data_IF_629096512405
#
_entry.id   IF_629096512405
#
_cell.length_a   1.000
_cell.length_b   1.000
_cell.length_c   1.000
_cell.angle_alpha   90.00
_cell.angle_beta   90.00
_cell.angle_gamma   90.00
#
_symmetry.space_group_name_H-M   'P 1'
#
loop_
_entity.id
_entity.type
_entity.pdbx_description
1 polymer ?
#
# COMPACT_ATOMS: atom_id res chain seq x y z
N UNK A 1 -25.99 -0.10 -27.21
CA UNK A 1 -25.16 -0.82 -26.49
C UNK A 1 -23.69 -0.17 -27.00
N UNK A 2 -23.12 -0.06 -26.43
CA UNK A 2 -21.51 0.15 -27.00
C UNK A 2 -20.62 -0.46 -26.58
N UNK A 3 -20.55 -1.59 -27.98
CA UNK A 3 -19.06 -2.48 -27.64
C UNK A 3 -18.08 -2.22 -27.64
N UNK A 4 -17.35 -2.92 -26.64
CA UNK A 4 -15.92 -2.42 -26.42
C UNK A 4 -14.98 -2.83 -27.60
N UNK A 5 -13.98 -2.86 -28.22
CA UNK A 5 -13.34 -3.02 -29.09
C UNK A 5 -11.82 -3.66 -28.28
N UNK A 6 -12.31 -5.32 -28.46
CA UNK A 6 -11.90 -6.49 -27.94
C UNK A 6 -9.98 -6.26 -28.38
N UNK A 7 -9.47 -5.37 -29.47
CA UNK A 7 -8.05 -5.37 -29.75
C UNK A 7 -7.05 -5.18 -28.85
N UNK A 8 -7.57 -4.37 -27.57
CA UNK A 8 -6.32 -3.76 -26.52
C UNK A 8 -6.20 -5.25 -25.71
N UNK A 9 -7.03 -6.29 -25.77
CA UNK A 9 -6.72 -7.30 -24.79
C UNK A 9 -5.17 -7.82 -25.28
N UNK A 10 -5.33 -8.48 -26.47
CA UNK A 10 -3.89 -9.11 -27.42
C UNK A 10 -3.05 -8.55 -27.24
N UNK A 11 -2.34 -7.23 -27.38
CA UNK A 11 -1.54 -6.50 -27.17
C UNK A 11 -0.97 -6.73 -26.03
N UNK A 12 -1.80 -6.68 -24.64
CA UNK A 12 -1.43 -6.38 -23.60
C UNK A 12 -0.91 -8.10 -22.91
N UNK A 13 -1.63 -9.10 -23.52
CA UNK A 13 -0.85 -10.41 -23.83
C UNK A 13 0.61 -10.51 -23.48
N UNK A 14 0.76 -10.27 -25.36
CA UNK A 14 2.09 -10.24 -25.75
C UNK A 14 3.36 -9.58 -24.91
N UNK A 15 2.57 -8.24 -24.78
CA UNK A 15 3.68 -7.18 -23.86
C UNK A 15 4.45 -7.92 -22.20
N UNK A 16 2.58 -8.93 -21.47
CA UNK A 16 3.59 -9.43 -20.35
C UNK A 16 4.19 -10.93 -20.44
N UNK A 17 3.92 -11.39 -21.68
CA UNK A 17 4.87 -13.07 -22.36
C UNK A 17 6.00 -12.12 -22.21
N UNK A 18 6.64 -11.09 -22.94
CA UNK A 18 7.71 -10.66 -23.18
C UNK A 18 8.41 -9.99 -21.85
N UNK A 19 7.45 -9.83 -21.04
CA UNK A 19 8.16 -9.39 -20.02
C UNK A 19 8.61 -10.25 -19.28
N UNK A 20 7.62 -11.69 -18.98
CA UNK A 20 7.74 -12.92 -18.09
C UNK A 20 9.27 -13.43 -18.85
N UNK A 21 9.18 -13.35 -20.18
CA UNK A 21 10.47 -14.66 -20.84
C UNK A 21 11.97 -14.01 -20.18
N UNK A 22 11.92 -12.28 -20.42
CA UNK A 22 12.60 -11.14 -19.59
C UNK A 22 13.18 -11.64 -18.49
N UNK A 23 12.38 -11.54 -17.78
CA UNK A 23 12.50 -12.42 -16.50
C UNK A 23 13.19 -13.55 -16.07
N UNK A 24 13.24 -14.26 -16.18
CA UNK A 24 13.22 -15.79 -16.97
C UNK A 24 14.31 -15.74 -17.64
N UNK A 25 15.11 -14.55 -18.34
CA UNK A 25 16.56 -14.79 -19.40
C UNK A 25 16.19 -15.54 -20.22
N UNK A 26 15.51 -15.86 -20.72
CA UNK A 26 14.84 -16.43 -21.96
C UNK A 26 14.92 -15.39 -23.30
N UNK A 27 15.66 -15.25 -24.37
CA UNK A 27 16.34 -14.36 -25.12
C UNK A 27 15.30 -14.72 -26.16
N UNK A 28 14.38 -13.35 -26.37
CA UNK A 28 13.36 -12.98 -27.19
C UNK A 28 13.31 -13.28 -28.60
N UNK A 29 15.06 -13.66 -28.98
CA UNK A 29 15.49 -13.71 -30.67
C UNK A 29 15.08 -15.28 -31.34
N UNK A 30 15.57 -16.23 -29.66
CA UNK A 30 15.87 -17.52 -30.50
C UNK A 30 14.31 -18.53 -29.36
N UNK A 31 13.54 -18.13 -28.60
CA UNK A 31 12.11 -18.53 -28.51
C UNK A 31 11.30 -19.64 -29.24
N UNK A 32 11.62 -18.80 -30.30
CA UNK A 32 10.75 -19.58 -31.19
C UNK A 32 11.30 -21.14 -31.45
N UNK A 33 12.55 -20.70 -32.15
CA UNK A 33 13.61 -22.48 -32.11
C UNK A 33 13.93 -22.93 -30.88
N UNK A 34 13.60 -22.39 -29.69
CA UNK A 34 13.79 -23.04 -28.45
C UNK A 34 12.65 -23.83 -28.49
N UNK A 35 11.33 -23.31 -28.88
CA UNK A 35 9.90 -23.82 -28.34
C UNK A 35 9.62 -25.01 -29.53
N UNK A 36 10.39 -25.30 -30.48
CA UNK A 36 10.42 -26.68 -31.87
C UNK A 36 11.18 -27.75 -30.57
N UNK A 37 12.41 -27.63 -29.63
CA UNK A 37 12.71 -28.48 -28.83
C UNK A 37 12.01 -28.22 -27.48
N UNK A 38 10.48 -29.02 -27.06
CA UNK A 38 10.17 -29.13 -26.24
C UNK A 38 11.08 -29.42 -24.94
N UNK A 39 11.73 -30.89 -25.18
CA UNK A 39 12.77 -30.78 -24.06
C UNK A 39 13.74 -29.80 -23.53
N UNK A 40 14.08 -29.29 -24.37
CA UNK A 40 15.47 -27.97 -23.98
C UNK A 40 13.88 -26.47 -24.11
N UNK A 41 13.08 -26.39 -24.10
CA UNK A 41 12.16 -25.49 -23.61
C UNK A 41 12.30 -25.76 -22.27
N UNK A 42 11.34 -26.53 -22.00
CA UNK A 42 11.10 -27.14 -20.23
C UNK A 42 12.49 -26.75 -19.39
N UNK A 43 13.67 -26.85 -19.73
CA UNK A 43 14.74 -27.13 -19.03
C UNK A 43 15.26 -25.84 -18.65
N UNK A 44 15.05 -24.61 -20.06
CA UNK A 44 15.14 -23.15 -19.96
C UNK A 44 14.22 -22.11 -19.27
N UNK A 45 12.72 -22.89 -19.05
CA UNK A 45 12.09 -22.38 -18.09
C UNK A 45 11.83 -22.36 -16.95
N UNK A 46 12.48 -23.65 -16.52
CA UNK A 46 12.45 -24.39 -15.34
C UNK A 46 14.13 -23.39 -14.59
N UNK A 47 15.25 -23.65 -15.38
CA UNK A 47 16.38 -23.16 -14.94
C UNK A 47 16.25 -21.00 -14.86
N UNK A 48 15.38 -21.00 -15.70
CA UNK A 48 15.04 -19.19 -15.21
C UNK A 48 14.04 -18.92 -14.63
N UNK A 49 13.16 -19.79 -14.12
CA UNK A 49 12.55 -19.77 -12.87
C UNK A 49 13.09 -19.66 -11.52
N UNK A 50 13.91 -20.50 -11.70
CA UNK A 50 14.74 -20.58 -10.54
C UNK A 50 15.96 -19.47 -9.86
N UNK A 51 16.20 -19.09 -10.97
CA UNK A 51 17.02 -17.65 -10.90
C UNK A 51 16.07 -16.23 -10.46
N UNK A 52 15.05 -16.27 -11.51
CA UNK A 52 13.56 -15.13 -10.66
C UNK A 52 13.61 -15.77 -9.71
N UNK A 53 12.85 -16.76 -9.24
CA UNK A 53 13.09 -16.80 -7.53
C UNK A 53 14.25 -16.00 -6.64
N UNK A 54 14.71 -16.87 -6.95
CA UNK A 54 16.34 -16.34 -6.09
C UNK A 54 16.56 -15.00 -5.93
N UNK A 55 16.39 -13.99 -7.23
CA UNK A 55 16.23 -12.69 -7.36
C UNK A 55 14.96 -12.15 -6.48
N UNK A 56 13.97 -12.56 -6.71
CA UNK A 56 13.16 -12.10 -5.66
C UNK A 56 13.45 -12.14 -4.48
N UNK A 57 13.57 -13.15 -3.60
CA UNK A 57 13.97 -13.60 -2.49
C UNK A 57 15.27 -12.37 -1.90
N UNK A 58 16.40 -12.58 -2.77
CA UNK A 58 17.15 -11.63 -2.41
C UNK A 58 16.88 -10.05 -2.25
N UNK A 59 15.93 -9.62 -2.94
CA UNK A 59 15.30 -8.27 -3.46
C UNK A 59 14.72 -8.12 -2.29
N UNK A 60 13.62 -9.06 -1.51
CA UNK A 60 12.74 -8.92 -0.49
C UNK A 60 13.86 -8.64 0.63
N UNK A 61 14.77 -9.50 0.69
CA UNK A 61 15.36 -9.75 1.68
C UNK A 61 16.30 -8.33 2.31
N UNK A 62 16.79 -7.69 1.15
CA UNK A 62 17.34 -6.56 0.89
C UNK A 62 16.72 -4.95 1.21
N UNK A 63 15.73 -5.30 0.86
CA UNK A 63 14.03 -4.55 0.80
C UNK A 63 14.18 -4.27 2.82
N UNK A 64 13.61 -5.77 3.26
CA UNK A 64 13.28 -5.65 4.58
C UNK A 64 15.05 -5.09 5.58
N UNK A 65 15.94 -5.53 5.23
CA UNK A 65 17.22 -4.70 5.88
C UNK A 65 17.09 -3.38 5.68
N UNK A 66 16.34 -2.74 4.77
CA UNK A 66 16.65 -1.62 4.23
C UNK A 66 15.48 -0.72 5.30
N UNK A 67 14.21 -1.36 5.54
CA UNK A 67 12.97 -0.79 6.37
C UNK A 67 13.78 -0.62 7.86
N UNK A 68 14.67 -1.85 8.07
CA UNK A 68 14.98 -2.42 9.52
C UNK A 68 15.87 -1.09 9.85
N UNK A 69 17.01 -0.58 9.20
CA UNK A 69 16.98 1.04 9.75
C UNK A 69 16.33 1.93 10.07
N UNK A 70 16.88 2.41 11.34
CA UNK A 70 16.13 3.49 11.61
C UNK A 70 15.53 4.50 10.27
N UNK A 71 14.23 4.63 9.73
CA UNK A 71 14.16 6.16 9.42
C UNK A 71 14.29 6.75 10.26
N UNK A 72 14.71 8.06 10.06
CA UNK A 72 14.64 9.39 10.98
C UNK A 72 13.80 8.85 11.75
N UNK A 73 14.22 9.36 12.94
CA UNK A 73 12.95 9.38 14.00
C UNK A 73 13.18 10.82 13.95
N UNK A 74 12.72 11.40 13.52
CA UNK A 74 12.01 12.70 13.86
C UNK A 74 11.34 13.11 14.67
N UNK A 75 12.43 12.70 15.79
CA UNK A 75 11.82 12.83 17.45
C UNK A 75 12.13 14.06 17.48
N UNK A 76 11.37 15.21 17.23
CA UNK A 76 11.19 16.61 17.70
C UNK A 76 11.04 16.45 19.07
N UNK A 77 11.34 16.45 19.93
CA UNK A 77 11.87 16.74 21.09
C UNK A 77 11.56 18.06 21.07
N UNK A 78 10.73 18.86 21.52
CA UNK A 78 9.93 20.08 22.07
C UNK A 78 8.63 20.23 22.17
N UNK A 79 8.22 20.23 23.56
CA UNK A 79 6.25 20.64 23.61
C UNK A 79 5.80 20.47 22.19
N UNK A 80 5.19 18.80 22.01
CA UNK A 80 4.22 18.45 21.32
C UNK A 80 2.83 19.21 21.25
N UNK A 81 2.44 20.25 21.08
CA UNK A 81 1.19 20.63 20.85
C UNK A 81 0.49 19.59 20.18
N UNK A 82 -0.51 18.98 20.33
CA UNK A 82 -1.34 18.21 19.80
C UNK A 82 -1.74 18.82 18.13
N UNK A 83 -1.34 18.35 17.21
CA UNK A 83 -2.03 18.36 15.80
C UNK A 83 -3.46 18.56 15.65
N UNK A 84 -4.10 20.31 15.68
CA UNK A 84 -5.49 20.74 15.06
C UNK A 84 -5.98 20.92 14.33
N UNK A 85 -7.10 20.74 13.42
CA UNK A 85 -7.50 21.32 12.04
C UNK A 85 -7.82 23.08 13.15
N UNK A 86 -7.23 23.98 11.98
CA UNK A 86 -7.56 24.96 12.03
C UNK A 86 -8.88 25.92 11.95
N UNK A 87 -9.91 24.87 11.06
CA UNK A 87 -11.11 25.56 10.99
C UNK A 87 -12.28 24.94 12.37
N UNK A 88 -11.82 23.65 12.85
CA UNK A 88 -12.65 23.39 13.93
C UNK A 88 -12.01 23.52 15.49
N UNK A 89 -10.65 23.70 15.46
CA UNK A 89 -9.55 23.64 16.74
C UNK A 89 -9.76 22.44 17.47
N UNK A 90 -9.98 21.06 16.40
CA UNK A 90 -10.08 19.80 17.30
C UNK A 90 -9.01 18.80 17.24
N UNK A 91 -8.36 18.91 18.38
CA UNK A 91 -7.11 18.22 18.28
C UNK A 91 -7.02 16.69 18.06
N UNK A 92 -5.90 16.60 17.49
CA UNK A 92 -5.84 14.81 16.80
C UNK A 92 -4.44 14.36 17.24
N UNK A 93 -4.84 12.92 17.98
CA UNK A 93 -3.68 12.36 18.47
C UNK A 93 -2.57 12.28 17.67
N UNK A 94 -2.80 12.24 16.07
CA UNK A 94 -1.97 11.80 15.09
C UNK A 94 -1.99 12.88 13.92
N UNK A 95 -1.05 12.89 13.73
CA UNK A 95 -0.83 13.92 12.31
C UNK A 95 -2.02 13.18 11.07
N UNK A 96 -2.23 11.79 10.84
CA UNK A 96 -2.85 10.80 9.85
C UNK A 96 -4.05 11.50 10.21
N UNK A 97 -4.65 11.38 11.15
CA UNK A 97 -6.20 11.29 11.73
C UNK A 97 -6.38 13.18 11.27
N UNK A 98 -5.32 13.72 11.52
CA UNK A 98 -6.02 15.34 11.23
C UNK A 98 -6.00 15.44 9.41
N UNK A 99 -4.80 15.12 8.66
CA UNK A 99 -4.86 15.26 7.37
C UNK A 99 -6.28 14.19 6.74
N UNK A 100 -6.48 13.19 7.57
CA UNK A 100 -7.85 12.01 6.90
C UNK A 100 -9.39 13.13 7.50
N UNK A 101 -9.32 14.43 8.72
CA UNK A 101 -10.14 14.68 9.08
C UNK A 101 -10.46 15.93 7.82
N UNK A 102 -9.18 16.71 7.86
CA UNK A 102 -9.00 17.79 6.67
C UNK A 102 -9.31 17.81 5.44
N UNK A 103 -9.22 16.17 4.96
CA UNK A 103 -9.45 15.86 3.50
C UNK A 103 -11.09 15.66 3.43
N UNK A 104 -11.71 14.95 4.11
CA UNK A 104 -13.49 14.42 4.52
C UNK A 104 -14.45 15.17 5.22
N UNK A 105 -13.95 16.14 6.25
CA UNK A 105 -14.67 16.93 7.24
C UNK A 105 -14.21 18.31 7.24
N UNK A 106 -13.23 18.78 7.05
CA UNK A 106 -12.79 20.42 7.13
C UNK A 106 -13.52 21.03 5.89
N UNK A 107 -14.18 20.80 5.31
CA UNK A 107 -14.65 21.64 4.01
C UNK A 107 -16.22 21.72 4.04
N UNK A 108 -16.79 21.11 5.27
CA UNK A 108 -18.22 21.19 5.38
C UNK A 108 -18.19 22.64 6.04
N UNK A 109 -18.85 23.33 6.00
CA UNK A 109 -19.95 24.79 6.67
C UNK A 109 -20.19 24.38 7.47
N UNK A 110 -20.69 25.44 8.61
CA UNK A 110 -20.97 25.07 9.85
C UNK A 110 -23.08 24.90 9.76
N UNK A 111 -23.42 24.53 9.13
CA UNK A 111 -24.68 24.99 8.83
C UNK A 111 -25.73 23.78 8.95
N UNK A 112 -25.16 22.43 8.76
CA UNK A 112 -25.97 21.48 8.64
C UNK A 112 -25.00 19.88 8.94
N UNK A 113 -24.73 19.74 10.15
CA UNK A 113 -24.92 18.42 10.64
C UNK A 113 -24.75 18.39 12.34
N UNK A 114 -25.93 18.79 12.50
CA UNK A 114 -26.70 18.10 14.19
C UNK A 114 -25.58 17.14 14.75
N UNK A 115 -24.49 17.54 15.60
CA UNK A 115 -23.92 16.22 16.35
C UNK A 115 -24.93 15.74 16.86
N UNK A 116 -25.41 14.28 16.16
CA UNK A 116 -26.23 13.27 16.89
C UNK A 116 -25.58 12.93 18.08
N UNK A 117 -26.32 13.81 19.11
CA UNK A 117 -25.82 13.35 20.94
C UNK A 117 -25.81 11.85 20.77
N UNK A 118 -24.24 12.23 21.23
CA UNK A 118 -23.87 10.96 22.44
C UNK A 118 -23.44 11.63 23.47
N UNK A 119 -24.49 11.95 24.40
CA UNK A 119 -24.47 12.11 25.63
C UNK A 119 -24.02 10.76 26.63
N UNK A 120 -22.94 10.41 26.42
CA UNK A 120 -22.63 9.50 27.66
C UNK A 120 -22.07 10.45 28.64
N UNK A 121 -23.13 10.50 29.44
CA UNK A 121 -23.19 11.42 31.07
C UNK A 121 -21.26 11.15 31.87
N UNK A 122 -20.94 12.01 32.05
CA UNK A 122 -20.23 11.66 33.15
C UNK A 122 -20.85 12.25 34.46
N UNK A 123 -20.80 11.09 35.02
CA UNK A 123 -21.01 10.52 36.46
C UNK A 123 -20.19 10.35 37.40
N UNK A 124 -18.72 10.49 37.48
CA UNK A 124 -18.13 10.70 38.73
C UNK A 124 -19.00 11.36 39.66
N UNK A 125 -19.15 11.40 41.13
CA UNK A 125 -18.28 10.82 42.23
C UNK A 125 -19.45 11.02 43.56
N UNK A 126 -19.23 9.45 44.22
CA UNK A 126 -19.83 9.83 45.48
C UNK A 126 -19.21 8.69 46.78
N UNK A 127 -18.36 9.21 47.27
CA UNK A 127 -17.32 8.19 47.96
C UNK A 127 -17.80 7.62 49.60
N UNK A 128 -17.86 6.22 50.17
CA UNK A 128 -17.69 6.42 51.14
C UNK A 128 -18.98 5.77 52.59
N UNK A 129 -18.84 4.85 53.44
CA UNK A 129 -18.06 4.13 53.96
C UNK A 129 -18.81 2.98 54.20
N UNK A 130 -17.86 1.96 54.90
CA UNK A 130 -17.63 0.83 55.55
C UNK A 130 -18.75 0.07 56.64
N UNK A 131 -19.08 -0.79 56.29
CA UNK A 131 -19.11 -2.38 57.47
C UNK A 131 -18.51 -3.21 57.01
#
# INVERSE_FOLDING_TARGET
>A
MVARPQKRQKRRFKDTLKKSLKQLQINQVNWDDLAQDRPAWRRSVKTGAEIYEANRIAAAKAKTVACKLPAPRINATNDQTLPTCPRVQRPFRARIGLVGHSRTQCNNNPITRTFATCLRTHDDDDDHPNY
#
